data_IF_344037485203
#
_entry.id   IF_344037485203
#
_cell.length_a   1.000
_cell.length_b   1.000
_cell.length_c   1.000
_cell.angle_alpha   90.00
_cell.angle_beta   90.00
_cell.angle_gamma   90.00
#
_symmetry.space_group_name_H-M   'P 1'
#
loop_
_entity.id
_entity.type
_entity.pdbx_description
1 polymer ?
#
# COMPACT_ATOMS: atom_id res chain seq x y z
N UNK A 1 -10.70 23.55 21.10
CA UNK A 1 -10.50 24.43 19.80
C UNK A 1 -9.20 23.18 18.97
N UNK A 2 -9.49 23.41 17.84
CA UNK A 2 -8.44 22.31 17.05
C UNK A 2 -7.25 23.84 17.18
N UNK A 3 -5.73 22.99 16.94
CA UNK A 3 -4.74 23.84 16.85
C UNK A 3 -4.27 24.12 15.59
N UNK A 4 -4.45 25.04 14.60
CA UNK A 4 -4.27 25.86 13.59
C UNK A 4 -3.01 25.12 13.02
N UNK A 5 -1.66 24.87 13.80
CA UNK A 5 -0.91 24.11 13.10
C UNK A 5 -0.92 22.27 12.83
N UNK A 6 -1.71 22.10 13.38
CA UNK A 6 -2.19 20.42 13.30
C UNK A 6 -3.39 20.32 12.62
N UNK A 7 -3.80 21.57 12.12
CA UNK A 7 -5.46 20.62 11.45
C UNK A 7 -5.19 21.21 9.57
N UNK A 8 -5.87 20.61 9.75
CA UNK A 8 -5.90 20.64 7.68
C UNK A 8 -6.85 20.92 7.32
N UNK A 9 -7.34 21.81 6.17
CA UNK A 9 -8.94 22.18 5.98
C UNK A 9 -9.00 21.17 5.02
N UNK A 10 -10.65 20.31 5.57
CA UNK A 10 -10.97 19.62 5.58
C UNK A 10 -11.49 19.35 3.57
N UNK A 11 -11.63 18.28 3.10
CA UNK A 11 -12.59 17.76 1.65
C UNK A 11 -11.49 19.29 0.74
N UNK A 12 -10.66 19.54 1.02
CA UNK A 12 -9.79 20.64 0.03
C UNK A 12 -9.11 20.29 -1.05
N UNK A 13 -8.70 19.00 -1.45
CA UNK A 13 -8.56 18.20 -2.23
C UNK A 13 -9.42 17.29 -2.88
N UNK A 14 -9.38 17.15 -4.16
CA UNK A 14 -9.89 15.62 -5.00
C UNK A 14 -9.69 14.76 -4.49
N UNK A 15 -10.26 13.88 -5.00
CA UNK A 15 -10.08 12.71 -4.61
C UNK A 15 -9.00 11.81 -5.89
N UNK A 16 -8.08 11.07 -5.36
CA UNK A 16 -7.29 10.40 -6.54
C UNK A 16 -7.81 9.17 -6.72
N UNK A 17 -8.14 8.66 -7.87
CA UNK A 17 -8.12 7.44 -8.23
C UNK A 17 -7.02 6.52 -8.52
N UNK A 18 -6.66 5.51 -8.10
CA UNK A 18 -5.12 5.08 -8.51
C UNK A 18 -5.44 4.19 -10.03
N UNK A 19 -4.51 4.73 -11.07
CA UNK A 19 -4.24 3.91 -11.87
C UNK A 19 -4.56 2.56 -12.12
N UNK A 20 -4.63 1.69 -13.16
CA UNK A 20 -5.06 0.37 -13.63
C UNK A 20 -3.91 0.15 -14.13
N UNK A 21 -3.49 -0.88 -13.69
CA UNK A 21 -2.77 -2.37 -14.36
C UNK A 21 -3.44 -3.23 -15.12
N UNK A 22 -3.39 -3.46 -15.97
CA UNK A 22 -4.03 -4.48 -17.34
C UNK A 22 -2.03 -5.38 -17.39
N UNK A 23 -2.82 -6.54 -17.17
CA UNK A 23 -1.46 -8.20 -16.85
C UNK A 23 -1.71 -8.40 -18.86
N UNK A 24 -0.11 -8.33 -19.31
CA UNK A 24 0.32 -8.65 -20.67
C UNK A 24 -0.07 -9.98 -21.11
N UNK A 25 -0.98 -10.58 -22.16
CA UNK A 25 -0.66 -11.72 -22.55
C UNK A 25 0.13 -12.15 -23.26
N UNK A 26 1.42 -13.57 -22.98
CA UNK A 26 2.12 -14.09 -23.14
C UNK A 26 1.67 -14.87 -23.99
N UNK A 27 0.56 -15.57 -24.10
CA UNK A 27 0.47 -16.96 -24.69
C UNK A 27 -0.93 -17.15 -24.49
N UNK A 28 -1.73 -18.13 -25.28
CA UNK A 28 -2.88 -18.24 -25.25
C UNK A 28 -3.85 -18.68 -23.62
N UNK A 29 -3.09 -18.61 -22.87
CA UNK A 29 -3.29 -18.94 -21.61
C UNK A 29 -2.71 -18.60 -20.40
N UNK A 30 -1.68 -17.55 -20.68
CA UNK A 30 -0.82 -16.84 -19.71
C UNK A 30 -1.07 -15.39 -20.22
N UNK A 31 -1.31 -14.86 -18.71
CA UNK A 31 -0.64 -13.26 -18.53
C UNK A 31 0.53 -13.22 -17.42
N UNK A 32 1.05 -12.53 -17.80
CA UNK A 32 2.69 -11.58 -17.41
C UNK A 32 2.49 -10.04 -16.49
N UNK A 33 2.64 -9.63 -15.30
CA UNK A 33 2.56 -8.27 -14.97
C UNK A 33 3.87 -8.43 -13.71
N UNK A 34 4.75 -7.36 -14.28
CA UNK A 34 5.77 -6.61 -13.12
C UNK A 34 5.32 -5.84 -12.44
N UNK A 35 5.54 -5.84 -10.85
CA UNK A 35 4.73 -4.95 -9.99
C UNK A 35 6.69 -4.41 -9.37
N UNK A 36 6.55 -3.09 -9.35
CA UNK A 36 8.06 -2.54 -8.51
C UNK A 36 7.47 -2.26 -7.67
N UNK A 37 7.95 -2.78 -6.54
CA UNK A 37 7.73 -1.79 -5.01
C UNK A 37 9.11 -1.01 -4.83
N UNK A 38 8.94 0.43 -4.57
CA UNK A 38 9.75 1.08 -4.72
C UNK A 38 9.56 2.49 -4.16
N UNK A 39 10.38 3.24 -3.69
CA UNK A 39 9.87 4.82 -2.71
C UNK A 39 9.24 5.87 -3.90
N UNK A 40 8.31 6.28 -3.24
CA UNK A 40 7.68 7.62 -4.24
C UNK A 40 7.73 9.02 -3.19
N UNK A 41 7.62 10.12 -4.10
CA UNK A 41 7.21 11.56 -3.46
C UNK A 41 5.66 11.46 -3.41
N UNK A 42 5.15 11.37 -2.49
CA UNK A 42 3.65 11.64 -2.42
C UNK A 42 2.89 12.53 -1.48
N UNK A 43 1.97 13.37 -2.03
CA UNK A 43 1.41 15.10 -1.64
C UNK A 43 0.35 13.98 -0.82
N UNK A 44 0.76 14.40 0.38
CA UNK A 44 -1.24 13.26 1.40
C UNK A 44 -1.93 14.17 1.36
N UNK A 45 -1.68 15.77 1.31
CA UNK A 45 -2.62 16.65 1.10
C UNK A 45 -2.24 18.22 1.18
N UNK A 46 -2.58 19.26 0.22
CA UNK A 46 -2.26 20.58 -0.37
C UNK A 46 -1.25 20.94 0.52
N UNK A 47 -1.98 20.92 1.58
CA UNK A 47 -1.39 21.90 2.41
C UNK A 47 0.15 21.40 3.50
N UNK A 48 0.26 20.15 2.75
CA UNK A 48 1.41 19.44 3.21
C UNK A 48 2.68 19.45 1.89
N UNK A 49 3.95 19.34 2.57
CA UNK A 49 4.75 19.39 1.67
C UNK A 49 4.97 17.48 1.35
N UNK A 50 5.21 17.37 -0.08
CA UNK A 50 5.47 15.64 -0.45
C UNK A 50 6.20 14.86 0.82
N UNK A 51 6.18 13.65 1.07
CA UNK A 51 6.74 12.90 1.75
C UNK A 51 7.12 11.69 1.42
N UNK A 52 8.23 10.99 1.46
CA UNK A 52 8.62 9.83 1.05
C UNK A 52 7.86 8.55 1.28
N UNK A 53 7.15 7.62 0.36
CA UNK A 53 6.30 6.33 0.90
C UNK A 53 7.19 5.34 0.00
N UNK A 54 6.47 4.33 0.53
CA UNK A 54 6.89 2.90 -0.21
C UNK A 54 5.69 3.05 -0.90
N UNK A 55 5.72 2.60 -2.10
CA UNK A 55 4.35 2.43 -3.42
C UNK A 55 4.56 0.75 -4.00
N UNK A 56 3.64 0.60 -4.60
CA UNK A 56 3.64 -0.38 -5.75
C UNK A 56 3.34 0.82 -6.71
N UNK A 57 3.86 0.56 -8.11
CA UNK A 57 4.61 1.17 -9.34
C UNK A 57 4.49 3.34 -8.81
N UNK A 58 4.83 3.14 -7.87
CA UNK A 58 5.01 4.74 -7.51
C UNK A 58 3.70 5.48 -7.35
N UNK A 59 2.87 4.57 -6.79
CA UNK A 59 1.37 5.43 -6.83
C UNK A 59 1.06 4.78 -5.26
N UNK A 60 0.23 5.52 -4.35
CA UNK A 60 -0.34 5.41 -2.79
C UNK A 60 -1.64 6.05 -3.04
N UNK A 61 -2.93 4.93 -2.74
CA UNK A 61 -2.55 3.34 -3.08
C UNK A 61 -1.93 2.62 -4.18
N UNK A 62 -1.48 1.82 -4.54
CA UNK A 62 -0.90 1.54 -5.30
C UNK A 62 -2.16 1.18 -6.76
N UNK A 63 -1.62 0.74 -7.78
CA UNK A 63 -2.64 0.44 -9.11
C UNK A 63 -3.55 -0.67 -8.66
N UNK A 64 -4.24 -0.49 -9.53
CA UNK A 64 -5.58 -1.23 -9.51
C UNK A 64 -5.31 -2.62 -10.60
N UNK A 65 -4.90 -3.74 -9.71
CA UNK A 65 -4.82 -4.80 -10.97
C UNK A 65 -6.27 -5.26 -11.12
N UNK A 66 -6.55 -5.30 -12.73
CA UNK A 66 -8.13 -5.92 -13.46
C UNK A 66 -7.94 -6.61 -14.10
N UNK A 67 -8.88 -8.00 -13.78
CA UNK A 67 -8.24 -9.16 -14.16
C UNK A 67 -10.33 -9.81 -14.87
N UNK A 68 -10.28 -10.56 -15.63
CA UNK A 68 -11.29 -11.59 -15.90
C UNK A 68 -11.50 -13.27 -15.09
N UNK A 69 -12.47 -13.16 -14.65
CA UNK A 69 -12.58 -14.24 -14.09
C UNK A 69 -12.01 -15.64 -14.70
N UNK A 70 -10.61 -16.70 -14.37
CA UNK A 70 -10.37 -17.48 -15.00
C UNK A 70 -9.28 -17.32 -15.87
N UNK A 71 -8.73 -15.74 -16.34
CA UNK A 71 -7.92 -15.12 -16.71
C UNK A 71 -5.77 -15.71 -15.93
N UNK A 72 -5.69 -16.34 -16.24
CA UNK A 72 -4.42 -16.81 -15.32
C UNK A 72 -2.93 -15.89 -15.50
N UNK A 73 -2.91 -15.02 -14.30
CA UNK A 73 -2.01 -14.29 -14.29
C UNK A 73 -0.60 -14.46 -13.47
N UNK A 74 0.55 -14.28 -13.97
CA UNK A 74 1.49 -14.42 -13.22
C UNK A 74 2.35 -13.08 -13.00
N UNK A 75 2.72 -12.60 -11.62
CA UNK A 75 2.62 -11.38 -11.10
C UNK A 75 4.14 -11.65 -10.90
N UNK A 76 5.12 -11.01 -10.70
CA UNK A 76 6.22 -10.66 -10.33
C UNK A 76 6.57 -9.39 -9.44
N UNK A 77 6.64 -9.82 -8.52
CA UNK A 77 6.75 -8.63 -7.38
C UNK A 77 8.49 -8.23 -7.23
N UNK A 78 8.74 -6.94 -7.58
CA UNK A 78 10.09 -6.76 -7.75
C UNK A 78 10.00 -5.72 -7.02
N UNK A 79 11.07 -6.03 -5.63
CA UNK A 79 11.40 -5.06 -4.72
C UNK A 79 12.51 -4.40 -5.13
N UNK A 80 12.42 -3.00 -5.63
CA UNK A 80 13.07 -2.29 -6.33
C UNK A 80 13.55 -0.65 -5.19
N UNK A 81 12.98 -1.37 -3.69
CA UNK A 81 13.46 -0.19 -2.63
C UNK A 81 15.04 -0.05 -2.81
N UNK A 82 15.80 0.71 -2.44
CA UNK A 82 17.41 0.67 -2.65
C UNK A 82 17.49 0.64 -0.91
N UNK A 83 18.82 -0.50 -0.62
CA UNK A 83 19.09 -0.91 0.10
C UNK A 83 19.41 0.12 1.32
N UNK A 84 19.57 1.02 0.73
CA UNK A 84 20.40 2.35 1.85
C UNK A 84 19.00 3.36 1.91
N UNK A 85 17.97 3.19 1.27
CA UNK A 85 16.54 3.88 1.46
C UNK A 85 16.56 3.64 2.98
N UNK A 86 16.31 4.84 3.49
CA UNK A 86 15.53 5.28 4.83
C UNK A 86 14.46 5.00 5.27
N UNK A 87 14.09 4.10 5.89
CA UNK A 87 12.59 3.51 6.50
C UNK A 87 11.74 4.84 6.60
N UNK A 88 10.47 4.81 5.42
CA UNK A 88 9.55 6.00 5.48
C UNK A 88 8.31 6.49 6.36
N UNK A 89 9.22 5.71 7.30
CA UNK A 89 7.65 5.91 8.83
C UNK A 89 8.75 6.32 9.93
N UNK A 90 8.55 6.91 10.82
CA UNK A 90 8.98 7.43 11.87
C UNK A 90 7.91 6.70 13.29
N UNK A 91 8.68 5.53 13.78
CA UNK A 91 7.59 4.37 15.02
C UNK A 91 8.01 5.48 16.51
N UNK A 92 7.36 5.31 17.19
CA UNK A 92 7.72 5.45 18.66
C UNK A 92 7.14 4.38 19.51
N UNK A 93 7.33 4.38 20.79
CA UNK A 93 6.27 3.72 21.85
C UNK A 93 5.89 4.85 22.08
N UNK A 94 4.49 4.77 22.47
CA UNK A 94 3.27 5.96 23.38
C UNK A 94 2.14 4.94 23.89
N UNK A 95 2.27 4.76 24.87
CA UNK A 95 1.19 3.57 25.45
C UNK A 95 0.14 4.68 26.08
N UNK A 96 0.10 6.22 26.28
CA UNK A 96 0.03 6.76 27.39
C UNK A 96 -1.41 7.68 26.51
N UNK A 97 -2.11 7.49 25.59
CA UNK A 97 -3.52 7.97 25.34
C UNK A 97 -2.98 8.72 24.21
N UNK A 98 -1.75 8.90 23.52
CA UNK A 98 -1.08 9.82 22.72
C UNK A 98 -1.67 9.67 21.60
N UNK A 99 -1.77 8.50 21.01
CA UNK A 99 -2.14 8.22 19.39
C UNK A 99 -2.79 8.63 18.77
N UNK A 100 -3.96 9.62 19.36
CA UNK A 100 -5.03 10.17 18.52
C UNK A 100 -3.97 12.10 17.96
N UNK A 101 -3.03 12.54 18.55
CA UNK A 101 -2.64 13.52 18.52
C UNK A 101 -1.26 13.22 17.87
N UNK A 102 -0.84 14.27 17.09
CA UNK A 102 0.27 14.30 15.82
C UNK A 102 1.59 14.30 16.73
N UNK A 103 2.42 14.21 15.78
CA UNK A 103 4.24 14.48 16.78
C UNK A 103 4.66 13.54 17.70
N UNK A 104 5.49 13.35 18.21
CA UNK A 104 6.30 11.88 18.92
C UNK A 104 5.95 12.28 20.38
N UNK A 105 5.11 13.40 20.95
CA UNK A 105 4.90 13.68 22.28
C UNK A 105 5.91 13.22 22.92
N UNK A 106 7.33 13.66 22.57
CA UNK A 106 8.51 14.18 23.54
C UNK A 106 8.99 12.20 23.61
N UNK A 107 8.45 11.38 22.98
CA UNK A 107 8.92 9.85 22.55
C UNK A 107 10.32 9.90 21.39
N UNK A 108 11.53 9.38 21.98
CA UNK A 108 12.39 8.93 21.06
C UNK A 108 11.95 7.80 20.05
N UNK A 109 12.70 8.18 18.61
CA UNK A 109 12.25 7.33 17.55
C UNK A 109 12.91 5.68 17.96
N UNK A 110 12.22 5.03 17.36
CA UNK A 110 12.18 3.65 17.82
C UNK A 110 13.62 3.10 16.58
N UNK A 111 15.19 2.98 17.09
CA UNK A 111 15.91 2.81 16.07
C UNK A 111 16.00 1.68 15.56
N UNK A 112 15.14 0.70 15.95
CA UNK A 112 14.87 -1.16 15.15
C UNK A 112 14.13 -0.78 14.74
N UNK A 113 12.83 0.04 14.46
CA UNK A 113 12.25 0.42 12.88
C UNK A 113 12.66 1.37 12.07
N UNK A 114 13.68 2.17 12.76
CA UNK A 114 14.25 2.89 11.60
C UNK A 114 15.48 2.12 10.83
N UNK A 115 15.68 1.53 11.12
CA UNK A 115 17.20 0.37 10.78
C UNK A 115 16.34 -0.90 10.37
N UNK A 116 14.69 -0.95 9.90
CA UNK A 116 14.49 -2.39 9.19
C UNK A 116 15.11 -2.21 7.80
N UNK A 117 15.27 -3.06 6.81
CA UNK A 117 15.73 -3.09 5.37
C UNK A 117 13.83 -3.47 4.82
N UNK A 118 14.30 -2.94 3.61
CA UNK A 118 13.40 -2.91 2.55
C UNK A 118 13.12 -4.79 2.73
N UNK A 119 12.27 -6.19 3.47
CA UNK A 119 11.96 -6.67 3.05
C UNK A 119 10.77 -6.73 2.97
N UNK A 120 10.19 -7.54 1.85
CA UNK A 120 8.75 -7.14 1.36
C UNK A 120 8.17 -8.93 1.29
N UNK A 121 6.57 -9.09 1.10
CA UNK A 121 6.08 -10.01 0.82
C UNK A 121 4.84 -9.41 0.55
N UNK A 122 4.17 -10.02 -0.62
CA UNK A 122 2.95 -9.43 -0.98
C UNK A 122 1.91 -11.00 -0.86
N UNK A 123 1.11 -10.27 -0.13
CA UNK A 123 0.09 -11.36 0.16
C UNK A 123 -1.28 -10.89 -1.34
N UNK A 124 -1.79 -11.45 -1.66
CA UNK A 124 -2.90 -11.06 -2.06
C UNK A 124 -4.59 -11.45 -1.34
N UNK A 125 -4.86 -10.87 -0.53
CA UNK A 125 -5.86 -10.72 0.83
C UNK A 125 -7.46 -10.93 -0.13
N UNK A 126 -7.83 -12.01 0.22
CA UNK A 126 -9.28 -13.02 -0.48
C UNK A 126 -9.21 -14.25 -1.83
N UNK A 127 -7.40 -13.98 -2.36
CA UNK A 127 -7.42 -14.22 -3.44
C UNK A 127 -7.41 -16.18 -3.25
N UNK A 128 -8.40 -16.84 -4.14
CA UNK A 128 -8.40 -17.94 -4.28
C UNK A 128 -6.78 -18.89 -4.71
N UNK A 129 -5.62 -19.03 -3.84
CA UNK A 129 -4.57 -19.22 -4.68
C UNK A 129 -3.95 -19.98 -3.71
N UNK A 130 -2.78 -20.75 -4.63
CA UNK A 130 -1.79 -21.86 -3.69
C UNK A 130 -1.08 -21.63 -3.31
N UNK A 131 -0.60 -22.01 -1.87
CA UNK A 131 0.29 -21.49 -0.83
C UNK A 131 1.57 -20.47 -1.22
N UNK A 132 2.73 -21.32 -2.44
CA UNK A 132 3.71 -20.72 -2.80
C UNK A 132 3.26 -19.39 -3.27
N UNK A 133 1.48 -18.63 -4.06
CA UNK A 133 1.84 -17.36 -4.48
C UNK A 133 0.73 -16.51 -3.46
N UNK A 134 0.81 -17.43 -1.67
CA UNK A 134 -0.13 -16.30 -1.09
C UNK A 134 0.79 -16.02 -0.51
N UNK A 135 1.77 -15.51 -0.43
CA UNK A 135 2.54 -14.69 -0.02
C UNK A 135 3.28 -14.98 1.80
N UNK A 136 3.46 -16.33 2.12
CA UNK A 136 3.79 -16.77 3.67
C UNK A 136 4.51 -16.20 3.59
N UNK A 137 4.80 -15.26 5.29
CA UNK A 137 5.34 -14.48 5.67
C UNK A 137 6.42 -13.95 5.73
N UNK A 138 7.30 -15.37 5.71
CA UNK A 138 9.07 -15.55 5.71
C UNK A 138 9.53 -15.58 4.79
N UNK A 139 8.99 -16.14 3.51
CA UNK A 139 9.19 -16.17 2.09
C UNK A 139 9.72 -14.36 1.12
N UNK A 140 10.26 -13.78 1.88
CA UNK A 140 10.42 -12.25 1.82
C UNK A 140 11.73 -12.22 0.88
N UNK A 141 11.15 -11.01 0.17
CA UNK A 141 12.22 -10.29 -0.85
C UNK A 141 13.03 -9.38 -0.38
N UNK A 142 14.53 -9.36 -0.54
CA UNK A 142 15.43 -8.02 0.30
C UNK A 142 15.67 -7.24 -1.15
N UNK A 143 15.81 -6.25 -1.04
CA UNK A 143 16.24 -5.08 -2.36
C UNK A 143 16.63 -5.65 -3.53
N UNK A 144 16.58 -5.69 -4.42
CA UNK A 144 17.23 -5.88 -5.87
C UNK A 144 16.35 -7.74 -6.09
N UNK A 145 15.52 -8.10 -5.03
CA UNK A 145 15.37 -9.64 -4.82
C UNK A 145 13.66 -9.34 -5.70
N UNK A 146 13.23 -10.37 -6.09
CA UNK A 146 11.64 -10.54 -6.50
C UNK A 146 11.60 -11.96 -6.34
N UNK A 147 9.69 -12.11 -6.26
CA UNK A 147 8.87 -13.03 -5.95
C UNK A 147 8.20 -13.19 -7.24
N UNK A 148 7.79 -13.93 -6.87
CA UNK A 148 6.81 -15.04 -8.47
C UNK A 148 5.27 -15.56 -7.80
N UNK A 149 3.87 -14.83 -8.46
CA UNK A 149 2.91 -15.36 -7.52
C UNK A 149 1.76 -15.98 -9.02
N UNK A 150 1.76 -17.26 -9.09
CA UNK A 150 0.74 -17.23 -9.94
C UNK A 150 -1.10 -17.29 -9.38
N UNK A 151 -2.03 -16.30 -9.54
CA UNK A 151 -3.13 -16.85 -9.90
C UNK A 151 -3.89 -17.33 -11.12
N UNK A 152 -4.71 -17.58 -10.57
CA UNK A 152 -5.50 -18.67 -11.34
C UNK A 152 -6.56 -17.93 -11.56
N UNK A 153 -7.53 -16.89 -10.67
CA UNK A 153 -8.54 -16.15 -10.70
C UNK A 153 -9.62 -17.11 -10.71
N UNK A 154 -9.75 -17.81 -11.06
CA UNK A 154 -10.93 -19.12 -10.33
C UNK A 154 -12.10 -18.70 -8.80
N UNK A 155 -12.40 -17.57 -8.98
CA UNK A 155 -13.44 -17.14 -8.27
C UNK A 155 -14.37 -16.39 -8.93
N UNK A 156 -15.42 -16.01 -8.56
CA UNK A 156 -16.67 -15.23 -9.02
C UNK A 156 -16.07 -13.76 -8.34
N UNK A 157 -16.88 -13.04 -9.18
CA UNK A 157 -16.39 -11.35 -9.65
C UNK A 157 -16.51 -10.65 -7.94
N UNK A 158 -15.14 -10.27 -7.88
CA UNK A 158 -14.58 -9.50 -6.14
C UNK A 158 -14.28 -8.13 -6.31
N UNK A 159 -14.00 -7.29 -5.26
CA UNK A 159 -13.07 -6.67 -4.83
C UNK A 159 -12.11 -7.30 -4.43
N UNK A 160 -10.34 -7.15 -4.39
CA UNK A 160 -9.75 -8.08 -3.82
C UNK A 160 -8.92 -6.49 -3.34
N UNK A 161 -7.90 -7.28 -2.49
CA UNK A 161 -6.77 -6.03 -1.91
C UNK A 161 -5.58 -6.85 -2.14
N UNK A 162 -3.98 -6.69 -2.27
CA UNK A 162 -3.13 -6.87 -1.85
C UNK A 162 -2.38 -6.09 -1.78
N UNK A 163 -1.14 -6.57 0.08
CA UNK A 163 -0.32 -5.60 0.77
C UNK A 163 0.87 -6.62 1.19
N UNK A 164 1.42 -5.57 1.66
CA UNK A 164 2.74 -6.62 2.53
C UNK A 164 2.32 -7.63 3.57
N UNK A 165 2.97 -8.17 3.64
CA UNK A 165 2.90 -9.55 4.72
C UNK A 165 3.63 -9.93 5.30
N UNK A 166 4.91 -9.34 5.48
CA UNK A 166 5.97 -9.45 6.17
C UNK A 166 6.28 -9.73 7.70
N UNK A 167 6.69 -10.82 8.07
CA UNK A 167 6.60 -11.43 9.48
C UNK A 167 6.95 -10.52 10.66
N UNK A 168 6.43 -9.94 11.26
CA UNK A 168 6.68 -9.02 12.50
C UNK A 168 7.10 -7.80 12.18
N UNK A 169 6.97 -7.53 11.01
CA UNK A 169 6.74 -5.87 10.28
C UNK A 169 5.94 -5.27 9.62
N UNK A 170 4.93 -6.22 9.08
CA UNK A 170 3.47 -6.00 8.03
C UNK A 170 3.13 -4.66 8.58
N UNK A 171 2.90 -4.30 9.65
CA UNK A 171 2.90 -3.13 10.41
C UNK A 171 3.16 -2.02 9.60
N UNK A 172 4.44 -2.05 10.12
CA UNK A 172 5.08 -0.41 9.40
C UNK A 172 5.16 -0.66 7.98
N UNK A 173 5.09 -1.90 6.99
CA UNK A 173 5.51 -1.94 5.76
C UNK A 173 3.83 -1.27 4.76
N UNK A 174 2.44 -1.98 5.28
CA UNK A 174 1.83 -1.66 4.91
C UNK A 174 1.51 -0.17 5.50
N UNK A 175 1.86 0.28 6.81
CA UNK A 175 1.54 1.83 7.27
C UNK A 175 2.65 2.47 6.04
N UNK A 176 3.23 2.45 5.95
CA UNK A 176 4.57 2.87 4.97
C UNK A 176 4.30 2.83 2.95
N UNK A 177 3.39 2.30 2.95
CA UNK A 177 2.27 2.51 1.75
C UNK A 177 1.65 1.04 1.11
N UNK A 178 2.84 0.25 1.04
CA UNK A 178 2.36 -1.40 0.43
C UNK A 178 1.09 -1.91 0.61
N UNK A 179 -0.12 -1.13 -0.01
CA UNK A 179 -1.44 -2.03 -0.02
C UNK A 179 -2.04 -0.92 -1.50
N UNK A 180 -2.69 -2.06 -2.03
CA UNK A 180 -3.71 -1.62 -3.46
C UNK A 180 -4.61 -2.70 -3.78
N UNK A 181 -5.44 -2.48 -4.81
CA UNK A 181 -6.91 -3.24 -5.19
C UNK A 181 -6.69 -4.27 -5.81
N UNK A 182 -7.18 -4.99 -5.95
CA UNK A 182 -7.40 -6.05 -7.41
C UNK A 182 -8.93 -6.53 -7.68
N UNK A 183 -9.42 -6.42 -8.45
CA UNK A 183 -10.61 -6.36 -8.78
C UNK A 183 -10.75 -7.74 -9.91
N UNK A 184 -11.72 -8.80 -9.32
CA UNK A 184 -11.91 -9.63 -10.51
C UNK A 184 -13.62 -9.84 -11.06
N UNK A 185 -13.67 -9.56 -12.79
CA UNK A 185 -14.79 -9.73 -13.45
C UNK A 185 -15.68 -10.99 -13.39
N UNK A 186 -16.53 -11.01 -13.64
CA UNK A 186 -17.30 -11.86 -14.65
C UNK A 186 -18.50 -11.67 -15.52
N UNK A 187 -18.55 -12.81 -15.89
CA UNK A 187 -20.32 -12.08 -16.99
C UNK A 187 -21.34 -12.33 -15.97
N UNK A 188 -21.16 -12.62 -14.60
CA UNK A 188 -22.53 -12.50 -14.29
C UNK A 188 -22.82 -11.36 -13.55
N UNK A 189 -21.54 -10.62 -12.91
CA UNK A 189 -21.61 -8.94 -12.89
C UNK A 189 -21.98 -8.59 -13.74
N UNK A 190 -21.24 -8.44 -14.96
CA UNK A 190 -21.78 -7.66 -16.40
C UNK A 190 -23.34 -7.89 -16.59
N UNK A 191 -23.60 -8.87 -16.64
CA UNK A 191 -25.14 -9.03 -16.97
C UNK A 191 -26.20 -7.95 -16.07
N UNK A 192 -25.51 -7.82 -14.80
CA UNK A 192 -26.43 -6.83 -13.84
C UNK A 192 -26.38 -5.40 -14.20
N UNK A 193 -25.68 -4.91 -15.47
CA UNK A 193 -25.33 -3.64 -15.87
C UNK A 193 -25.01 -2.33 -14.66
N UNK A 194 -24.41 -2.70 -13.42
CA UNK A 194 -24.39 -2.00 -12.52
C UNK A 194 -23.55 -0.66 -13.02
N UNK A 195 -23.86 0.56 -12.26
CA UNK A 195 -22.76 1.56 -12.60
C UNK A 195 -20.91 1.00 -13.55
N UNK A 196 -20.92 1.04 -14.31
CA UNK A 196 -19.17 1.12 -14.61
C UNK A 196 -18.29 2.24 -15.23
N UNK A 197 -17.29 2.07 -15.26
CA UNK A 197 -16.24 3.59 -15.41
C UNK A 197 -15.99 4.59 -14.76
N UNK A 198 -16.90 5.87 -14.99
CA UNK A 198 -16.44 7.03 -14.12
C UNK A 198 -17.41 6.68 -13.18
N UNK A 199 -18.06 5.93 -13.04
CA UNK A 199 -19.53 6.03 -12.03
C UNK A 199 -18.90 4.58 -10.57
N UNK A 200 -18.25 3.78 -11.21
CA UNK A 200 -17.18 2.91 -10.15
C UNK A 200 -15.90 3.01 -10.08
N UNK A 201 -16.30 3.73 -8.42
CA UNK A 201 -15.08 4.55 -7.93
C UNK A 201 -14.30 3.58 -6.43
N UNK A 202 -12.81 3.14 -6.68
CA UNK A 202 -12.60 2.33 -5.53
C UNK A 202 -12.21 3.33 -4.62
N UNK A 203 -12.54 2.54 -3.35
CA UNK A 203 -12.20 3.51 -1.93
C UNK A 203 -11.41 2.62 -1.33
N UNK A 204 -9.90 3.20 -1.12
CA UNK A 204 -9.69 2.30 -0.15
C UNK A 204 -9.05 3.33 1.00
N UNK A 205 -9.47 3.22 2.16
CA UNK A 205 -9.41 4.25 3.28
C UNK A 205 -8.24 3.61 4.60
N UNK A 206 -7.10 4.74 4.58
CA UNK A 206 -6.32 4.48 5.63
C UNK A 206 -6.15 5.44 6.72
N UNK A 207 -6.34 5.48 7.70
CA UNK A 207 -5.47 6.72 8.85
C UNK A 207 -4.28 6.60 8.86
N UNK A 208 -3.86 7.93 9.14
CA UNK A 208 -2.26 7.81 9.52
C UNK A 208 -1.99 9.10 10.55
N UNK A 209 -1.69 9.21 11.14
CA UNK A 209 -0.82 9.93 12.04
C UNK A 209 0.07 10.49 11.80
N UNK A 210 0.97 11.58 11.98
CA UNK A 210 2.06 12.77 11.37
C UNK A 210 3.15 13.33 12.13
N UNK A 211 4.02 13.37 11.95
CA UNK A 211 5.24 13.83 12.97
C UNK A 211 5.01 15.43 12.74
N UNK A 212 6.00 16.42 13.69
CA UNK A 212 5.96 17.73 13.73
C UNK A 212 7.22 18.22 13.90
N UNK A 213 7.39 18.92 13.14
CA UNK A 213 8.41 20.24 13.70
C UNK A 213 8.38 20.48 15.00
N UNK A 214 9.90 20.80 15.54
CA UNK A 214 10.13 21.43 16.78
C UNK A 214 8.78 22.57 17.22
N UNK A 215 8.48 23.60 16.20
CA UNK A 215 7.30 24.60 16.35
C UNK A 215 6.33 23.91 16.22
N UNK A 216 6.31 22.96 16.36
CA UNK A 216 4.49 22.47 16.31
C UNK A 216 3.70 22.15 14.99
N UNK A 217 3.94 22.58 13.93
CA UNK A 217 3.40 22.27 12.63
C UNK A 217 4.23 20.77 11.79
N UNK A 218 2.84 20.53 11.50
CA UNK A 218 2.93 18.88 10.27
C UNK A 218 3.98 18.80 9.50
N UNK A 219 4.83 18.15 9.75
CA UNK A 219 5.97 17.89 8.31
C UNK A 219 5.50 16.76 7.21
N UNK A 220 4.35 16.26 7.31
CA UNK A 220 3.46 15.23 6.46
C UNK A 220 4.10 13.84 6.83
N UNK A 221 5.08 13.44 7.61
CA UNK A 221 5.84 12.62 7.69
C UNK A 221 4.78 11.75 8.30
N UNK A 222 5.06 10.31 8.09
CA UNK A 222 4.17 9.30 8.69
C UNK A 222 4.52 8.97 9.90
N UNK A 223 3.89 9.13 11.01
CA UNK A 223 4.36 8.79 12.48
C UNK A 223 3.76 7.42 12.62
N UNK A 224 3.83 6.54 12.81
CA UNK A 224 3.60 5.07 13.37
C UNK A 224 3.78 5.23 15.35
N UNK A 225 2.47 5.20 16.18
CA UNK A 225 2.50 5.25 17.72
C UNK A 225 2.46 3.77 17.85
N UNK A 226 3.47 3.25 18.82
CA UNK A 226 2.94 1.38 19.05
C UNK A 226 2.98 1.56 19.91
N UNK A 227 1.88 0.99 20.55
CA UNK A 227 1.14 0.58 22.16
C UNK A 227 2.31 -0.32 23.03
#
# INVERSE_FOLDING_TARGET
MTDPKTSLTRFKDALRVPPILHPHQTDEQRYRLRVHMRPAQVQLHSELPPVEVWTYEGSLPGPIIEVSRGQRVQIEWINAIPEDQPYPITAVTAPDGSQNEPGRSGRPINQTVAALPAWTVVHLHGGRTAAVSDGWTENASLSGQSTTSDYTNDQQATLLWYHDHGMGITRFNVYAGLAGLYIIRDAEEAALHLPAGPYEIPLLLQDRNLDTAADGSLTGRLLHKIE
#
